data_IF_178947902998
#
_entry.id   IF_178947902998
#
_cell.length_a   1.000
_cell.length_b   1.000
_cell.length_c   1.000
_cell.angle_alpha   90.00
_cell.angle_beta   90.00
_cell.angle_gamma   90.00
#
_symmetry.space_group_name_H-M   'P 1'
#
loop_
_entity.id
_entity.type
_entity.pdbx_description
1 polymer ?
#
# COMPACT_ATOMS: atom_id res chain seq x y z
N UNK A 1 -23.38 -12.70 -21.51
CA UNK A 1 -22.41 -13.13 -20.53
C UNK A 1 -21.55 -11.88 -19.56
N UNK A 2 -21.92 -11.21 -18.88
CA UNK A 2 -21.01 -9.72 -18.42
C UNK A 2 -19.81 -10.47 -17.34
N UNK A 3 -18.80 -10.33 -18.20
CA UNK A 3 -17.47 -10.20 -17.55
C UNK A 3 -17.52 -9.52 -16.37
N UNK A 4 -17.76 -9.79 -15.47
CA UNK A 4 -17.35 -8.79 -14.30
C UNK A 4 -16.07 -8.90 -13.89
N UNK A 5 -15.47 -8.04 -14.64
CA UNK A 5 -13.72 -7.40 -14.75
C UNK A 5 -13.83 -7.29 -13.22
N UNK A 6 -13.27 -8.41 -12.68
CA UNK A 6 -12.91 -8.34 -11.25
C UNK A 6 -11.29 -7.25 -11.21
N UNK A 7 -12.05 -6.02 -10.69
CA UNK A 7 -11.41 -5.20 -10.67
C UNK A 7 -10.02 -4.67 -9.72
N UNK A 8 -8.80 -5.57 -10.46
CA UNK A 8 -7.85 -6.38 -9.20
C UNK A 8 -7.25 -4.79 -9.38
N UNK A 9 -7.29 -4.57 -7.73
CA UNK A 9 -6.27 -3.13 -7.74
C UNK A 9 -4.75 -3.88 -7.51
N UNK A 10 -4.23 -3.12 -7.15
CA UNK A 10 -2.41 -2.92 -6.46
C UNK A 10 -2.13 -2.14 -5.39
N UNK A 11 -0.97 -3.46 -4.48
CA UNK A 11 -0.40 -2.70 -3.46
C UNK A 11 1.00 -2.21 -4.15
N UNK A 12 1.25 -1.15 -3.95
CA UNK A 12 2.58 -1.00 -4.55
C UNK A 12 3.63 -0.85 -3.35
N UNK A 13 5.13 -1.02 -3.72
CA UNK A 13 6.06 -0.28 -3.15
C UNK A 13 7.35 -0.20 -3.66
N UNK A 14 7.75 0.73 -2.71
CA UNK A 14 9.48 1.18 -3.65
C UNK A 14 10.36 1.17 -2.63
N UNK A 15 11.64 0.91 -3.19
CA UNK A 15 12.75 0.96 -2.50
C UNK A 15 13.88 1.64 -3.22
N UNK A 16 13.93 3.10 -2.52
CA UNK A 16 14.78 4.34 -2.39
C UNK A 16 16.31 3.68 -1.98
N UNK A 17 17.07 3.67 -2.24
CA UNK A 17 18.68 2.91 -2.77
C UNK A 17 18.92 3.80 -1.28
N UNK A 18 19.04 2.84 -0.25
CA UNK A 18 20.10 2.55 1.15
C UNK A 18 18.92 2.84 1.88
N UNK A 19 18.08 3.49 2.01
CA UNK A 19 16.78 3.87 2.83
C UNK A 19 15.51 2.61 3.36
N UNK A 20 15.80 1.47 2.26
CA UNK A 20 14.38 0.74 2.56
C UNK A 20 13.34 0.50 2.09
N UNK A 21 12.00 -0.27 2.56
CA UNK A 21 11.07 -0.52 1.66
C UNK A 21 10.22 0.90 2.47
N UNK A 22 9.36 1.43 1.33
CA UNK A 22 8.11 2.23 1.60
C UNK A 22 6.89 1.63 1.00
N UNK A 23 5.27 1.90 1.49
CA UNK A 23 4.27 1.39 0.82
C UNK A 23 3.77 2.48 -0.02
N UNK A 24 3.55 2.17 -1.15
CA UNK A 24 2.97 3.76 -1.76
C UNK A 24 1.19 3.47 -1.42
N UNK A 25 0.59 4.75 -1.54
CA UNK A 25 -1.00 4.84 -0.65
C UNK A 25 -1.15 5.93 -1.57
N UNK A 26 -2.51 5.36 -2.63
CA UNK A 26 -3.00 7.06 -3.15
C UNK A 26 -3.83 7.39 -2.13
N UNK A 27 -3.47 9.12 -2.20
CA UNK A 27 -4.89 9.82 -1.77
C UNK A 27 -5.96 9.68 -1.62
N UNK A 28 -6.88 9.01 -0.87
CA UNK A 28 -8.61 9.10 -1.23
C UNK A 28 -9.21 10.37 -0.17
N UNK A 29 -9.62 11.40 -1.40
CA UNK A 29 -9.95 12.78 -0.84
C UNK A 29 -11.52 12.35 -0.06
N UNK A 30 -12.33 11.25 -0.46
CA UNK A 30 -13.65 10.57 0.46
C UNK A 30 -13.53 9.40 0.78
N UNK A 31 -12.66 10.09 2.00
CA UNK A 31 -13.19 8.88 3.46
C UNK A 31 -14.76 8.64 3.96
N UNK A 32 -14.80 7.30 3.62
CA UNK A 32 -15.78 6.82 3.92
C UNK A 32 -15.98 6.26 5.58
N UNK A 33 -15.02 6.50 5.78
CA UNK A 33 -14.96 5.83 7.71
C UNK A 33 -15.01 4.11 7.59
N UNK A 34 -15.32 3.50 6.48
CA UNK A 34 -15.07 2.23 6.02
C UNK A 34 -13.78 1.39 5.82
N UNK A 35 -13.05 1.28 6.92
CA UNK A 35 -11.43 0.67 6.94
C UNK A 35 -10.92 -0.04 5.45
N UNK A 36 -12.11 -1.16 5.20
CA UNK A 36 -11.89 -2.03 4.19
C UNK A 36 -12.02 -1.03 2.60
N UNK A 37 -13.19 -0.27 2.60
CA UNK A 37 -13.65 0.44 1.03
C UNK A 37 -12.64 1.81 1.25
N UNK A 38 -11.77 2.03 1.91
CA UNK A 38 -11.02 3.52 2.20
C UNK A 38 -9.72 2.26 1.97
N UNK A 39 -9.10 1.38 2.36
CA UNK A 39 -8.34 0.56 1.97
C UNK A 39 -8.48 0.32 0.82
N UNK A 40 -9.37 -0.12 -0.10
CA UNK A 40 -9.66 -0.43 -1.29
C UNK A 40 -9.18 0.72 -2.26
N UNK A 41 -9.98 2.00 -1.61
CA UNK A 41 -9.85 3.45 -2.81
C UNK A 41 -8.67 3.69 -2.65
N UNK A 42 -7.57 3.48 -1.76
CA UNK A 42 -6.38 3.87 -1.41
C UNK A 42 -5.39 3.20 -2.28
N UNK A 43 -5.46 1.91 -2.82
CA UNK A 43 -4.94 0.85 -3.78
C UNK A 43 -4.82 1.24 -5.12
N UNK A 44 -3.85 0.87 -5.96
CA UNK A 44 -4.08 1.54 -7.22
C UNK A 44 -4.76 0.64 -8.35
N UNK A 45 -4.90 1.40 -9.06
CA UNK A 45 -5.29 0.47 -10.65
C UNK A 45 -4.06 0.59 -11.55
N UNK A 46 -4.59 -0.42 -12.62
CA UNK A 46 -3.61 -0.54 -13.58
C UNK A 46 -3.62 0.69 -14.65
N UNK A 47 -4.52 1.86 -14.75
CA UNK A 47 -3.87 2.89 -15.43
C UNK A 47 -3.24 3.65 -14.33
N UNK A 48 -3.14 4.13 -12.84
CA UNK A 48 -2.41 4.71 -11.86
C UNK A 48 -0.62 3.54 -12.11
N UNK A 49 -0.63 2.84 -12.73
CA UNK A 49 0.75 2.03 -12.33
C UNK A 49 1.52 2.48 -13.48
N UNK A 50 1.31 2.78 -14.89
CA UNK A 50 1.27 2.98 -16.04
C UNK A 50 1.95 4.39 -16.17
N UNK A 51 1.60 5.38 -15.01
CA UNK A 51 2.19 6.48 -14.59
C UNK A 51 3.29 6.23 -12.95
N UNK A 52 3.14 5.60 -12.28
CA UNK A 52 3.62 5.52 -11.04
C UNK A 52 4.80 4.51 -11.09
N UNK A 53 4.99 3.52 -12.03
CA UNK A 53 5.82 2.66 -11.71
C UNK A 53 7.03 3.25 -12.93
N UNK A 54 6.76 4.21 -13.61
CA UNK A 54 7.68 4.38 -14.42
C UNK A 54 8.33 6.09 -13.88
N UNK A 55 7.35 6.51 -13.07
CA UNK A 55 8.42 7.83 -12.34
C UNK A 55 9.00 6.97 -11.24
N UNK A 56 8.91 6.10 -10.25
CA UNK A 56 9.93 5.55 -9.60
C UNK A 56 11.15 4.82 -10.13
N UNK A 57 11.06 3.95 -11.52
CA UNK A 57 12.42 3.96 -12.27
C UNK A 57 12.85 4.48 -12.77
N UNK A 58 12.40 5.64 -13.05
CA UNK A 58 13.20 7.06 -13.54
C UNK A 58 13.78 7.74 -12.57
N UNK A 59 13.91 7.02 -11.12
CA UNK A 59 14.47 8.06 -10.16
C UNK A 59 15.77 6.75 -9.94
N UNK A 60 15.73 5.37 -10.53
CA UNK A 60 16.74 4.63 -10.25
C UNK A 60 16.07 3.36 -9.24
N UNK A 61 14.97 3.73 -8.35
CA UNK A 61 14.34 3.12 -7.32
C UNK A 61 13.90 1.62 -7.67
N UNK A 62 13.93 0.54 -6.99
CA UNK A 62 13.22 -0.22 -7.37
C UNK A 62 11.93 -0.29 -7.15
N UNK A 63 10.76 -1.12 -7.56
CA UNK A 63 9.32 -0.85 -7.46
C UNK A 63 8.86 -2.17 -7.29
N UNK A 64 7.96 -2.62 -6.63
CA UNK A 64 7.06 -3.90 -6.22
C UNK A 64 5.75 -3.93 -6.80
N UNK A 65 4.83 -4.64 -6.95
CA UNK A 65 3.33 -4.51 -7.13
C UNK A 65 3.01 -5.88 -7.08
N UNK A 66 2.27 -5.65 -5.77
CA UNK A 66 1.33 -6.80 -5.43
C UNK A 66 0.05 -6.77 -6.33
N UNK A 67 -0.61 -7.78 -6.88
CA UNK A 67 -2.37 -7.56 -7.32
C UNK A 67 -2.49 -8.06 -5.67
N UNK A 68 -3.93 -7.20 -5.82
CA UNK A 68 -4.97 -7.16 -4.33
C UNK A 68 -6.16 -7.47 -5.11
N UNK A 69 -7.03 -8.50 -5.12
CA UNK A 69 -8.24 -8.90 -5.27
C UNK A 69 -9.42 -8.37 -4.26
N UNK A 70 -10.34 -8.25 -4.54
CA UNK A 70 -11.54 -7.21 -3.44
C UNK A 70 -11.53 -8.52 -2.49
N UNK A 71 -11.41 -9.62 -2.65
CA UNK A 71 -11.38 -10.29 -1.20
C UNK A 71 -10.96 -10.65 -0.55
N UNK A 72 -9.46 -9.87 -0.34
CA UNK A 72 -8.19 -10.32 -0.04
C UNK A 72 -7.90 -8.53 0.70
N UNK A 73 -8.96 -8.27 0.11
CA UNK A 73 -8.71 -5.71 1.24
C UNK A 73 -9.73 -6.44 2.91
N UNK A 74 -10.16 -7.36 2.81
CA UNK A 74 -10.94 -7.51 4.07
C UNK A 74 -10.01 -7.48 5.21
N UNK A 75 -10.16 -6.49 6.18
CA UNK A 75 -9.10 -6.44 7.35
C UNK A 75 -7.75 -5.83 7.11
N UNK A 76 -7.33 -5.26 5.82
CA UNK A 76 -6.39 -5.03 5.92
C UNK A 76 -6.29 -3.33 5.76
N UNK A 77 -5.35 -2.42 6.04
CA UNK A 77 -5.61 -1.08 6.47
C UNK A 77 -4.17 -0.93 6.02
N UNK A 78 -3.67 0.66 5.33
CA UNK A 78 -2.17 0.76 5.13
C UNK A 78 -1.78 1.17 6.05
N UNK A 79 -0.19 1.42 6.09
CA UNK A 79 0.54 1.53 6.93
C UNK A 79 0.63 2.73 8.00
N UNK A 80 0.41 3.97 6.55
CA UNK A 80 -0.21 5.48 7.15
C UNK A 80 -0.78 5.33 8.23
N UNK A 81 -2.37 4.79 7.80
CA UNK A 81 -3.23 4.89 8.80
C UNK A 81 -3.14 4.15 10.09
N UNK A 82 -2.09 3.47 10.29
CA UNK A 82 -1.64 3.04 11.44
C UNK A 82 -1.15 4.03 12.25
N UNK A 83 -0.27 4.89 11.66
CA UNK A 83 1.16 5.38 12.27
C UNK A 83 0.47 6.51 12.43
N UNK A 84 -0.83 7.28 11.40
CA UNK A 84 -0.73 8.88 11.64
C UNK A 84 -1.01 9.39 13.32
N UNK A 85 0.22 9.89 13.47
CA UNK A 85 -0.05 10.73 14.95
C UNK A 85 1.35 10.57 15.66
N UNK A 86 1.89 9.11 15.05
CA UNK A 86 3.38 9.00 15.66
C UNK A 86 4.81 9.99 14.99
N UNK A 87 5.90 9.57 15.47
CA UNK A 87 6.69 10.08 13.87
C UNK A 87 7.21 8.86 13.15
N UNK A 88 6.42 9.08 11.98
CA UNK A 88 6.63 7.99 11.13
C UNK A 88 7.30 8.75 10.04
N UNK A 89 7.86 8.23 9.15
CA UNK A 89 8.78 9.09 7.86
C UNK A 89 7.68 8.45 6.59
N UNK A 90 6.77 9.66 6.64
CA UNK A 90 6.03 9.65 5.15
C UNK A 90 7.08 10.71 4.24
N UNK A 91 6.60 10.63 2.76
CA UNK A 91 6.52 11.80 2.02
C UNK A 91 4.93 11.83 0.99
N UNK A 92 4.77 13.05 0.94
CA UNK A 92 3.70 13.32 -0.23
C UNK A 92 3.89 13.81 -1.87
N UNK A 93 3.71 12.95 -2.53
CA UNK A 93 4.64 13.17 -3.95
C UNK A 93 3.03 13.42 -5.03
N UNK A 94 3.16 14.39 -5.46
CA UNK A 94 2.02 14.27 -7.00
C UNK A 94 2.92 13.59 -8.18
N UNK A 95 2.23 12.73 -8.57
CA UNK A 95 2.78 11.85 -9.62
C UNK A 95 1.62 12.44 -10.85
N UNK A 96 1.70 13.04 -11.86
CA UNK A 96 0.87 12.98 -13.15
C UNK A 96 -0.76 13.34 -12.38
N UNK A 97 -0.75 14.37 -11.21
CA UNK A 97 -2.23 14.45 -11.08
C UNK A 97 -2.61 13.45 -9.97
N UNK A 98 -1.94 12.87 -9.34
CA UNK A 98 -2.12 11.31 -8.61
C UNK A 98 -1.19 12.24 -7.26
N UNK A 99 -1.83 12.13 -6.24
CA UNK A 99 -1.35 12.49 -4.70
C UNK A 99 -1.16 11.23 -4.31
N UNK A 100 0.33 10.91 -4.15
CA UNK A 100 0.63 9.58 -3.24
C UNK A 100 1.55 9.70 -1.82
N UNK A 101 0.75 9.12 -1.07
CA UNK A 101 1.63 8.92 0.25
C UNK A 101 2.45 8.13 0.15
N UNK A 102 3.69 8.13 0.27
CA UNK A 102 4.84 7.35 0.53
C UNK A 102 5.22 6.95 1.95
N UNK A 103 4.92 6.12 2.81
CA UNK A 103 4.83 6.32 3.77
C UNK A 103 5.88 4.60 4.00
N UNK A 104 7.38 4.82 5.12
CA UNK A 104 8.19 3.89 5.54
C UNK A 104 7.53 3.35 5.90
N UNK A 105 7.86 1.74 5.47
CA UNK A 105 7.62 0.38 5.78
C UNK A 105 8.59 -0.14 6.76
N UNK A 106 8.81 0.32 7.94
CA UNK A 106 9.81 -0.07 8.85
C UNK A 106 9.56 -1.73 9.23
N UNK A 107 8.94 -2.89 8.57
CA UNK A 107 8.76 -3.66 8.85
C UNK A 107 7.69 -3.80 9.96
N UNK A 108 6.66 -3.10 10.21
CA UNK A 108 5.44 -3.54 10.91
C UNK A 108 5.38 -5.03 10.98
N UNK A 109 6.02 -5.90 11.93
CA UNK A 109 5.68 -7.37 11.79
C UNK A 109 4.35 -7.31 11.72
N UNK A 110 4.17 -8.34 10.80
CA UNK A 110 2.95 -9.11 10.76
C UNK A 110 3.35 -10.21 11.21
N UNK A 111 2.56 -9.66 12.57
CA UNK A 111 2.39 -10.47 13.93
C UNK A 111 2.77 -11.39 14.14
N UNK A 112 3.76 -11.95 14.69
CA UNK A 112 3.79 -13.36 14.76
C UNK A 112 2.87 -14.02 15.25
N UNK A 113 2.26 -15.43 13.76
CA UNK A 113 1.28 -15.91 14.52
C UNK A 113 1.92 -16.30 15.63
N UNK A 114 1.65 -16.01 16.97
CA UNK A 114 1.61 -16.69 18.09
C UNK A 114 1.40 -17.96 17.90
N UNK A 115 2.01 -19.00 18.13
CA UNK A 115 1.66 -19.94 18.31
C UNK A 115 2.04 -20.30 19.49
N UNK A 116 0.23 -20.15 19.87
CA UNK A 116 -0.41 -21.10 21.10
C UNK A 116 0.02 -22.47 21.20
N UNK A 117 1.26 -22.58 21.54
CA UNK A 117 2.38 -23.57 22.22
C UNK A 117 2.46 -23.25 23.21
N UNK A 118 1.58 -22.88 24.58
CA UNK A 118 1.92 -22.72 25.91
C UNK A 118 2.69 -24.18 26.11
N UNK A 119 4.12 -24.18 26.24
CA UNK A 119 5.37 -25.49 27.20
C UNK A 119 5.78 -26.55 26.14
N UNK A 120 6.85 -26.08 26.00
CA UNK A 120 7.71 -26.43 25.40
C UNK A 120 8.92 -26.67 26.63
N UNK A 121 8.97 -27.57 27.05
CA UNK A 121 10.23 -28.25 27.82
C UNK A 121 11.40 -28.61 27.03
#
# INVERSE_FOLDING_TARGET
MTIAWIMRKYNVYTFPPGVGRYELIKENPEQTGDAEEDYWNECFTWQDLKMVVPYFRSLGWKVAVEPLAREDSMGKIHIFSFTCGINHDFRILDISGIRIIMARDFGIHRSIKESLNPIGY
#
